data_IF_301868167018
#
_entry.id   IF_301868167018
#
_cell.length_a   1.000
_cell.length_b   1.000
_cell.length_c   1.000
_cell.angle_alpha   90.00
_cell.angle_beta   90.00
_cell.angle_gamma   90.00
#
_symmetry.space_group_name_H-M   'P 1'
#
loop_
_entity.id
_entity.type
_entity.pdbx_description
1 polymer ?
#
# COMPACT_ATOMS: atom_id res chain seq x y z
N UNK A 1 -3.32 7.61 -47.40
CA UNK A 1 -2.60 8.67 -45.54
C UNK A 1 -3.62 8.19 -44.89
N UNK A 2 -3.16 7.13 -43.79
CA UNK A 2 -4.00 6.66 -42.91
C UNK A 2 -4.40 7.69 -41.34
N UNK A 3 -5.44 8.10 -41.43
CA UNK A 3 -5.41 9.27 -39.84
C UNK A 3 -5.10 8.59 -38.86
N UNK A 4 -4.28 8.46 -38.23
CA UNK A 4 -3.71 8.08 -36.61
C UNK A 4 -4.99 9.04 -35.59
N UNK A 5 -5.77 7.53 -35.57
CA UNK A 5 -7.06 8.15 -34.56
C UNK A 5 -5.81 8.98 -33.05
N UNK A 6 -7.03 9.52 -33.05
CA UNK A 6 -6.48 10.01 -31.18
C UNK A 6 -5.93 9.72 -30.61
N UNK A 7 -5.21 9.72 -29.70
CA UNK A 7 -4.93 8.51 -28.65
C UNK A 7 -4.81 8.83 -27.40
N UNK A 8 -5.63 8.51 -26.31
CA UNK A 8 -5.84 8.70 -24.78
C UNK A 8 -4.73 8.32 -23.56
N UNK A 9 -4.38 8.42 -23.15
CA UNK A 9 -3.61 7.77 -21.93
C UNK A 9 -3.89 6.48 -20.81
N UNK A 10 -3.63 5.64 -20.52
CA UNK A 10 -4.38 4.44 -19.67
C UNK A 10 -2.67 4.49 -18.90
N UNK A 11 -3.21 3.54 -17.96
CA UNK A 11 -2.32 2.90 -16.85
C UNK A 11 -0.93 2.49 -17.43
N UNK A 12 -1.19 1.83 -18.87
CA UNK A 12 -0.81 0.89 -19.11
C UNK A 12 -0.64 1.30 -21.08
N UNK A 13 -0.05 2.27 -21.15
CA UNK A 13 0.21 2.83 -22.43
C UNK A 13 -1.21 3.46 -22.74
N UNK A 14 -1.82 3.87 -24.18
CA UNK A 14 -2.59 3.97 -24.42
C UNK A 14 -3.56 3.90 -25.33
N UNK A 15 -4.50 4.40 -25.32
CA UNK A 15 -5.68 3.67 -26.33
C UNK A 15 -6.67 4.72 -27.20
N UNK A 16 -6.91 3.87 -28.21
CA UNK A 16 -7.98 4.78 -29.43
C UNK A 16 -9.53 4.63 -28.89
N UNK A 17 -10.22 5.31 -29.60
CA UNK A 17 -11.90 5.12 -29.53
C UNK A 17 -12.07 3.37 -30.29
N UNK A 18 -11.49 3.56 -31.56
CA UNK A 18 -11.70 2.09 -32.12
C UNK A 18 -11.54 0.68 -31.20
N UNK A 19 -10.20 0.90 -30.67
CA UNK A 19 -9.71 0.10 -29.81
C UNK A 19 -10.44 0.20 -28.49
N UNK A 20 -10.70 1.00 -28.04
CA UNK A 20 -11.73 0.95 -26.76
C UNK A 20 -13.07 0.29 -26.36
N UNK A 21 -14.02 0.57 -27.80
CA UNK A 21 -15.32 -0.11 -28.18
C UNK A 21 -14.58 -1.61 -28.78
N UNK A 22 -14.11 -2.15 -28.65
CA UNK A 22 -13.66 -3.97 -28.80
C UNK A 22 -13.38 -4.29 -27.33
N UNK A 23 -13.13 -3.71 -26.72
CA UNK A 23 -13.24 -3.62 -24.90
C UNK A 23 -14.02 -4.36 -24.24
N UNK A 24 -14.41 -4.75 -23.47
CA UNK A 24 -15.38 -5.30 -22.44
C UNK A 24 -15.18 -4.95 -21.08
N UNK A 25 -14.21 -4.07 -21.03
CA UNK A 25 -13.34 -3.11 -20.01
C UNK A 25 -14.17 -1.74 -19.75
N UNK A 26 -14.87 -1.62 -18.74
CA UNK A 26 -14.76 0.05 -18.74
C UNK A 26 -13.74 1.14 -18.93
N UNK A 27 -13.55 1.24 -20.51
CA UNK A 27 -12.05 2.14 -20.66
C UNK A 27 -12.55 3.65 -20.16
N UNK A 28 -13.95 4.31 -19.77
CA UNK A 28 -13.84 5.73 -19.49
C UNK A 28 -13.18 5.48 -18.23
N UNK A 29 -13.18 4.39 -16.85
CA UNK A 29 -12.90 4.52 -15.72
C UNK A 29 -11.15 4.50 -15.66
N UNK A 30 -11.00 3.86 -16.59
CA UNK A 30 -9.21 3.63 -17.14
C UNK A 30 -8.46 4.33 -17.45
N UNK A 31 -8.87 6.08 -17.40
CA UNK A 31 -8.66 7.18 -18.49
C UNK A 31 -8.37 7.77 -17.03
N UNK A 32 -9.47 8.14 -16.32
CA UNK A 32 -9.11 8.77 -15.06
C UNK A 32 -7.57 8.46 -13.59
N UNK A 33 -7.47 6.97 -14.00
CA UNK A 33 -6.48 6.28 -13.52
C UNK A 33 -4.88 6.65 -13.65
N UNK A 34 -4.76 7.18 -14.67
CA UNK A 34 -3.06 8.18 -15.02
C UNK A 34 -3.55 9.46 -13.33
N UNK A 35 -4.01 10.08 -13.65
CA UNK A 35 -4.58 11.31 -13.11
C UNK A 35 -3.94 11.30 -11.06
N UNK A 36 -5.60 10.36 -11.05
CA UNK A 36 -5.68 9.55 -9.56
C UNK A 36 -4.22 9.11 -8.83
N UNK A 37 -3.43 8.03 -10.08
CA UNK A 37 -2.29 7.86 -9.72
C UNK A 37 -1.31 8.59 -9.32
N UNK A 38 -0.71 9.44 -9.82
CA UNK A 38 -0.28 10.78 -9.37
C UNK A 38 -0.34 11.53 -8.39
N UNK A 39 -1.70 11.75 -8.06
CA UNK A 39 -2.07 12.72 -6.86
C UNK A 39 -1.85 11.83 -5.90
N UNK A 40 -2.47 10.55 -6.34
CA UNK A 40 -1.72 9.50 -4.68
C UNK A 40 -0.58 9.03 -4.50
N UNK A 41 0.30 8.83 -5.58
CA UNK A 41 1.83 8.71 -4.92
C UNK A 41 2.41 9.97 -4.49
N UNK A 42 2.10 11.48 -4.72
CA UNK A 42 2.14 12.54 -4.57
C UNK A 42 1.97 12.58 -3.01
N UNK A 43 0.66 12.73 -2.40
CA UNK A 43 0.40 12.48 -1.39
C UNK A 43 1.13 11.49 -0.65
N UNK A 44 1.26 10.21 -0.75
CA UNK A 44 2.32 9.29 -0.19
C UNK A 44 3.63 10.01 0.15
N UNK A 45 4.49 10.36 -0.99
CA UNK A 45 5.34 11.07 -0.91
C UNK A 45 5.73 12.48 -0.23
N UNK A 46 4.27 13.22 0.00
CA UNK A 46 4.60 14.34 0.88
C UNK A 46 4.20 13.78 2.08
N UNK A 47 3.53 12.60 2.86
CA UNK A 47 2.85 12.50 4.20
C UNK A 47 4.42 10.89 4.68
N UNK A 48 5.49 10.64 3.75
CA UNK A 48 6.94 9.89 4.67
C UNK A 48 7.17 9.85 5.58
N UNK A 49 7.06 11.24 6.57
CA UNK A 49 7.49 11.22 7.82
C UNK A 49 6.47 10.48 8.48
N UNK A 50 5.09 10.96 8.74
CA UNK A 50 4.08 10.16 9.16
C UNK A 50 3.99 8.73 8.79
N UNK A 51 4.34 8.54 7.54
CA UNK A 51 4.29 6.74 6.80
C UNK A 51 5.50 6.45 8.12
N UNK A 52 6.61 6.84 8.33
CA UNK A 52 7.94 6.68 9.07
C UNK A 52 7.44 6.13 10.57
N UNK A 53 6.32 7.15 11.04
CA UNK A 53 6.18 7.46 12.39
C UNK A 53 5.38 6.65 12.90
N UNK A 54 3.87 6.08 11.83
CA UNK A 54 3.14 5.49 11.88
C UNK A 54 3.73 3.34 11.79
N UNK A 55 4.90 4.06 11.07
CA UNK A 55 5.67 2.43 10.94
C UNK A 55 6.09 2.06 12.42
N UNK A 56 7.08 3.02 12.54
CA UNK A 56 7.88 2.62 14.14
C UNK A 56 6.73 2.68 15.39
N UNK A 57 5.67 3.09 15.26
CA UNK A 57 4.78 2.61 16.25
C UNK A 57 4.46 1.27 16.30
N UNK A 58 4.27 0.61 14.78
CA UNK A 58 3.04 -0.57 14.94
C UNK A 58 4.44 -1.81 14.77
N UNK A 59 6.23 -1.41 14.90
CA UNK A 59 7.39 -2.13 15.01
C UNK A 59 7.79 -2.28 16.70
N UNK A 60 7.02 -1.46 17.35
CA UNK A 60 7.36 -1.06 18.83
C UNK A 60 9.13 -0.62 18.59
N UNK A 61 9.11 0.36 18.00
CA UNK A 61 10.70 0.92 18.10
C UNK A 61 10.53 1.69 19.00
N UNK A 62 11.79 1.90 19.52
CA UNK A 62 12.26 2.68 20.49
C UNK A 62 12.51 4.55 20.51
N UNK A 63 13.03 5.16 21.07
CA UNK A 63 13.43 6.60 20.93
C UNK A 63 14.70 6.54 20.25
N UNK A 64 15.81 5.24 20.47
CA UNK A 64 17.07 5.38 20.17
C UNK A 64 16.91 4.76 18.52
N UNK A 65 15.81 3.92 18.16
CA UNK A 65 15.15 3.29 16.93
C UNK A 65 15.25 4.11 15.62
N UNK A 66 15.16 4.13 14.31
CA UNK A 66 15.42 4.95 13.54
C UNK A 66 14.34 3.69 11.99
N UNK A 67 13.41 4.51 11.75
CA UNK A 67 12.46 3.65 10.37
C UNK A 67 12.73 4.93 9.38
N UNK A 68 12.79 4.54 8.02
CA UNK A 68 12.96 4.97 6.88
C UNK A 68 12.09 4.30 5.92
N UNK A 69 11.66 5.22 5.14
CA UNK A 69 10.96 4.83 4.00
C UNK A 69 11.98 4.35 2.63
N UNK A 70 11.87 3.67 2.20
CA UNK A 70 12.95 3.69 0.84
C UNK A 70 12.68 4.72 -0.28
N UNK A 71 13.22 4.75 -1.18
CA UNK A 71 13.07 5.62 -1.89
C UNK A 71 12.15 5.67 -3.20
N UNK A 72 11.60 6.47 -3.92
CA UNK A 72 10.23 6.29 -4.55
C UNK A 72 10.69 5.37 -5.74
N UNK A 73 11.81 5.03 -6.09
CA UNK A 73 12.32 3.92 -7.71
C UNK A 73 12.19 2.66 -6.55
N UNK A 74 12.81 2.32 -5.37
CA UNK A 74 11.94 1.10 -4.55
C UNK A 74 10.82 0.98 -4.49
N UNK A 75 9.31 1.78 -4.67
CA UNK A 75 8.64 1.62 -4.37
C UNK A 75 8.05 0.06 -5.50
N UNK A 76 7.34 -0.75 -4.57
CA UNK A 76 6.24 -1.95 -5.48
C UNK A 76 5.36 -2.04 -5.19
N UNK A 77 4.88 -1.69 -6.90
CA UNK A 77 3.41 -1.32 -6.90
C UNK A 77 2.98 -2.70 -7.85
N UNK A 78 1.33 -3.17 -7.32
CA UNK A 78 0.54 -3.70 -8.29
C UNK A 78 -0.03 -3.38 -9.12
N UNK A 79 -1.82 -4.16 -8.96
CA UNK A 79 -2.66 -3.71 -9.57
C UNK A 79 -3.57 -3.02 -8.81
N UNK A 80 -3.45 -3.26 -7.23
CA UNK A 80 -4.32 -2.42 -6.20
C UNK A 80 -3.79 -2.30 -5.36
N UNK A 81 -1.81 -2.30 -5.07
CA UNK A 81 -1.71 -1.91 -4.18
C UNK A 81 -0.72 -1.34 -4.36
N UNK A 82 0.26 -0.19 -3.26
CA UNK A 82 1.57 -0.13 -3.35
C UNK A 82 2.09 -0.54 -2.23
N UNK A 83 3.82 -0.79 -2.04
CA UNK A 83 4.44 -1.30 -1.14
C UNK A 83 5.34 0.02 -0.51
N UNK A 84 5.88 0.22 0.11
CA UNK A 84 6.77 1.04 0.31
C UNK A 84 8.20 0.49 1.48
N UNK A 85 8.90 0.11 0.84
CA UNK A 85 10.23 -0.33 1.78
C UNK A 85 10.09 0.47 2.93
N UNK A 86 10.48 -0.32 4.07
CA UNK A 86 10.99 0.34 5.55
C UNK A 86 12.52 -0.26 6.24
N UNK A 87 13.03 0.75 6.06
CA UNK A 87 14.61 0.72 6.60
C UNK A 87 14.84 0.45 7.95
N UNK A 88 14.95 -0.41 8.79
CA UNK A 88 15.16 -0.55 10.00
C UNK A 88 16.66 -0.36 10.71
N UNK A 89 16.63 0.80 11.53
CA UNK A 89 17.86 1.02 12.51
C UNK A 89 17.95 0.75 13.91
N UNK A 90 18.20 -0.34 15.14
CA UNK A 90 18.24 -0.85 16.52
C UNK A 90 19.53 0.31 17.14
N UNK A 91 19.16 0.78 17.83
CA UNK A 91 20.28 1.44 18.69
C UNK A 91 21.69 1.74 18.02
N UNK A 92 21.44 2.24 16.63
CA UNK A 92 22.48 2.51 15.81
C UNK A 92 23.01 1.52 14.87
N UNK A 93 22.72 0.39 15.10
CA UNK A 93 22.89 -0.98 14.19
C UNK A 93 21.64 -1.18 13.03
N UNK A 94 22.27 -0.98 11.70
CA UNK A 94 21.79 -1.43 10.27
C UNK A 94 20.94 -2.11 10.41
N UNK A 95 19.75 -2.72 10.42
CA UNK A 95 18.53 -3.64 10.13
C UNK A 95 18.49 -4.50 8.94
N UNK A 96 18.99 -3.30 8.19
CA UNK A 96 18.40 -3.60 6.74
C UNK A 96 16.93 -3.43 6.52
N UNK A 97 17.05 -3.58 4.96
CA UNK A 97 14.87 -3.57 4.65
C UNK A 97 14.36 -4.99 5.47
N UNK A 98 13.17 -4.33 6.45
CA UNK A 98 12.94 -5.33 7.36
C UNK A 98 11.34 -5.68 6.84
N UNK A 99 10.97 -4.58 7.19
CA UNK A 99 9.49 -4.11 7.04
C UNK A 99 9.12 -3.73 5.34
N UNK A 100 7.63 -3.59 5.34
CA UNK A 100 6.77 -2.84 4.30
C UNK A 100 5.71 -2.32 5.04
N UNK A 101 5.07 -1.25 4.51
CA UNK A 101 4.05 -0.77 4.33
C UNK A 101 3.25 -0.83 3.05
N UNK A 102 2.06 -0.71 3.22
CA UNK A 102 1.29 -1.51 1.90
C UNK A 102 -0.30 -0.38 2.19
N UNK A 103 -0.30 0.29 1.26
CA UNK A 103 -1.40 0.75 0.83
C UNK A 103 -2.18 0.58 -1.07
N UNK A 104 -3.60 -0.25 -0.39
CA UNK A 104 -4.68 -0.19 -1.11
C UNK A 104 -3.99 1.09 -2.25
N UNK A 105 -4.56 0.99 -3.92
CA UNK A 105 -4.85 1.75 -4.43
C UNK A 105 -6.13 2.43 -4.35
N UNK A 106 -6.72 3.44 -4.16
CA UNK A 106 -8.38 3.87 -3.80
C UNK A 106 -9.25 3.93 -5.53
N UNK A 107 -8.18 4.02 -6.77
CA UNK A 107 -8.42 4.54 -7.70
C UNK A 107 -9.02 3.11 -8.52
N UNK A 108 -8.26 1.98 -7.60
CA UNK A 108 -8.46 0.51 -8.80
C UNK A 108 -9.27 -0.09 -7.84
N UNK A 109 -10.41 0.17 -6.42
CA UNK A 109 -11.48 -0.08 -5.70
C UNK A 109 -12.42 0.39 -5.44
N UNK A 110 -12.31 1.45 -6.20
CA UNK A 110 -13.80 2.40 -6.56
C UNK A 110 -13.59 3.07 -5.30
N UNK A 111 -13.22 3.46 -4.47
CA UNK A 111 -13.12 4.25 -3.16
C UNK A 111 -14.37 5.50 -3.24
N UNK A 112 -13.80 6.53 -4.09
CA UNK A 112 -14.41 7.42 -4.49
C UNK A 112 -16.08 7.03 -5.11
N UNK A 113 -16.52 6.05 -5.65
CA UNK A 113 -17.51 5.65 -6.27
C UNK A 113 -18.27 5.62 -5.17
N UNK A 114 -17.44 4.44 -4.32
CA UNK A 114 -18.34 3.65 -3.18
C UNK A 114 -17.76 4.10 -1.58
N UNK A 115 -17.82 4.97 -1.39
CA UNK A 115 -16.82 4.96 0.05
C UNK A 115 -16.55 3.89 0.88
N UNK A 116 -15.43 3.29 1.65
CA UNK A 116 -14.96 2.15 2.65
C UNK A 116 -14.96 0.90 1.67
N UNK A 117 -15.10 0.92 0.47
CA UNK A 117 -14.21 -0.12 -0.27
C UNK A 117 -12.72 -0.51 0.29
N UNK A 118 -12.27 0.30 0.72
CA UNK A 118 -10.83 0.34 1.43
C UNK A 118 -10.36 -0.18 2.46
N UNK A 119 -11.79 0.18 3.14
CA UNK A 119 -11.78 -0.11 4.47
C UNK A 119 -12.32 -2.01 4.71
N UNK A 120 -12.99 -2.00 4.05
CA UNK A 120 -13.36 -3.78 3.58
C UNK A 120 -12.40 -4.33 3.11
N UNK A 121 -11.46 -3.89 1.93
CA UNK A 121 -10.08 -4.45 1.76
C UNK A 121 -9.14 -4.80 2.58
N UNK A 122 -8.89 -3.52 3.38
CA UNK A 122 -7.77 -3.89 4.66
C UNK A 122 -8.29 -4.81 5.73
N UNK A 123 -9.25 -4.71 5.74
CA UNK A 123 -9.98 -5.57 6.99
C UNK A 123 -10.04 -6.92 6.66
N UNK A 124 -10.54 -7.56 5.39
CA UNK A 124 -10.21 -8.80 4.88
C UNK A 124 -9.29 -9.23 4.71
N UNK A 125 -7.75 -8.41 3.62
CA UNK A 125 -6.89 -8.91 4.11
C UNK A 125 -5.86 -9.58 5.69
N UNK A 126 -6.27 -8.21 6.45
CA UNK A 126 -5.80 -8.17 7.92
C UNK A 126 -6.10 -9.87 8.48
N UNK A 127 -7.95 -10.40 8.43
CA UNK A 127 -8.37 -11.26 9.13
C UNK A 127 -7.98 -12.56 8.28
N UNK A 128 -7.57 -12.29 6.74
CA UNK A 128 -6.58 -13.69 6.05
C UNK A 128 -5.57 -13.95 6.85
N UNK A 129 -4.27 -13.16 7.00
CA UNK A 129 -3.24 -12.84 7.52
C UNK A 129 -2.86 -13.25 8.86
N UNK A 130 -4.02 -12.84 9.68
CA UNK A 130 -3.90 -13.57 11.19
C UNK A 130 -4.90 -14.81 11.09
N UNK A 131 -5.44 -15.25 10.11
CA UNK A 131 -6.15 -16.72 9.90
C UNK A 131 -5.26 -17.59 9.68
N UNK A 132 -4.39 -17.13 8.86
CA UNK A 132 -3.73 -18.10 8.17
C UNK A 132 -2.17 -18.49 9.50
N UNK A 133 -1.91 -17.15 9.88
CA UNK A 133 -1.04 -17.39 10.99
C UNK A 133 -1.45 -17.87 12.22
N UNK A 134 -2.82 -17.89 12.62
CA UNK A 134 -2.76 -18.89 13.54
C UNK A 134 -3.56 -19.99 13.24
N UNK A 135 -3.77 -20.69 12.14
CA UNK A 135 -4.33 -21.85 11.64
C UNK A 135 -3.16 -23.38 10.61
N UNK A 136 -2.59 -22.16 10.10
CA UNK A 136 -1.33 -22.66 9.25
C UNK A 136 0.08 -22.64 9.38
N UNK A 137 0.60 -23.07 10.40
CA UNK A 137 1.61 -23.04 11.35
C UNK A 137 2.93 -23.30 10.43
N UNK A 138 2.60 -24.22 9.34
CA UNK A 138 3.63 -24.72 8.35
C UNK A 138 4.00 -24.22 7.31
N UNK A 139 3.00 -22.73 7.09
CA UNK A 139 3.07 -21.49 5.90
C UNK A 139 3.44 -20.96 6.41
N UNK A 140 5.32 -20.22 5.79
CA UNK A 140 5.89 -19.53 5.93
C UNK A 140 4.91 -18.03 5.15
N UNK A 141 4.23 -17.31 6.16
CA UNK A 141 3.48 -16.12 6.04
C UNK A 141 4.42 -14.90 6.36
N UNK A 142 4.12 -13.76 5.84
CA UNK A 142 4.84 -12.76 6.67
C UNK A 142 4.30 -11.91 7.70
N UNK A 143 4.93 -11.35 8.77
CA UNK A 143 4.37 -11.03 10.30
C UNK A 143 3.40 -9.50 10.17
N UNK A 144 2.32 -10.04 10.09
CA UNK A 144 1.83 -8.34 10.25
C UNK A 144 1.54 -7.90 11.40
N UNK A 145 2.51 -6.64 11.31
CA UNK A 145 2.82 -5.74 12.57
C UNK A 145 1.18 -5.02 12.93
N UNK A 146 0.23 -5.10 12.23
CA UNK A 146 -0.44 -4.16 12.68
C UNK A 146 -1.23 -3.44 10.83
N UNK A 147 -2.53 -2.61 11.37
CA UNK A 147 -3.04 -2.20 10.17
C UNK A 147 -3.73 -0.45 10.68
N UNK A 148 -3.97 -0.06 9.80
CA UNK A 148 -4.92 1.58 9.84
C UNK A 148 -6.07 1.64 9.21
N UNK A 149 -6.84 1.82 9.35
CA UNK A 149 -8.37 2.28 8.23
C UNK A 149 -8.26 3.84 7.78
N UNK A 150 -9.43 4.00 7.34
CA UNK A 150 -9.63 5.31 7.00
C UNK A 150 -10.76 6.13 7.98
N UNK A 151 -10.45 7.31 8.47
CA UNK A 151 -10.45 8.19 9.57
C UNK A 151 -9.51 7.46 10.74
N UNK A 152 -8.39 6.85 10.95
CA UNK A 152 -7.42 6.88 11.76
C UNK A 152 -7.30 5.81 12.59
N UNK A 153 -8.20 5.14 12.36
CA UNK A 153 -8.24 3.95 13.69
C UNK A 153 -7.04 3.02 12.62
N UNK A 154 -5.96 2.56 14.27
CA UNK A 154 -5.47 1.46 13.76
C UNK A 154 -4.98 0.61 14.77
N UNK A 155 -4.76 -0.77 14.60
CA UNK A 155 -4.41 -2.15 15.50
C UNK A 155 -3.01 -1.85 15.24
N UNK A 156 -2.60 -2.28 16.52
CA UNK A 156 -1.43 -3.32 15.94
C UNK A 156 -1.54 -4.71 16.82
N UNK A 157 -0.62 -5.47 16.39
CA UNK A 157 -0.79 -6.88 16.89
C UNK A 157 0.08 -7.25 17.87
N UNK A 158 1.19 -7.00 17.55
CA UNK A 158 2.32 -7.16 18.59
C UNK A 158 2.64 -7.15 19.67
N UNK A 159 1.58 -6.08 20.54
CA UNK A 159 1.19 -5.82 21.75
C UNK A 159 0.24 -5.44 21.77
N UNK A 160 -0.84 -5.43 22.84
CA UNK A 160 -2.23 -5.08 22.98
C UNK A 160 -1.86 -3.67 23.82
N UNK A 161 -1.55 -2.48 22.91
CA UNK A 161 -2.07 -1.18 23.20
C UNK A 161 -2.27 -0.51 22.00
N UNK A 162 -3.67 -0.14 21.25
CA UNK A 162 -3.81 0.57 20.43
C UNK A 162 -4.31 1.60 20.79
N UNK A 163 -3.08 3.02 21.06
CA UNK A 163 -3.76 4.64 20.55
C UNK A 163 -3.81 5.02 19.17
N UNK A 164 -5.48 4.95 18.73
CA UNK A 164 -5.62 5.86 17.93
C UNK A 164 -4.62 7.06 17.54
N UNK A 165 -4.04 6.44 16.14
CA UNK A 165 -3.40 7.87 15.90
C UNK A 165 -4.42 8.77 14.46
N UNK A 166 -4.48 9.96 14.72
CA UNK A 166 -5.70 10.97 14.06
C UNK A 166 -4.83 11.28 13.10
N UNK A 167 -4.98 10.47 11.45
CA UNK A 167 -4.35 11.54 10.48
C UNK A 167 -5.32 11.45 9.27
N UNK A 168 -5.08 11.84 8.08
CA UNK A 168 -6.21 11.43 7.27
C UNK A 168 -5.79 10.90 5.90
N UNK A 169 -4.68 10.08 5.96
CA UNK A 169 -4.03 9.03 5.46
C UNK A 169 -4.07 7.63 5.36
N UNK A 170 -4.85 7.51 6.84
CA UNK A 170 -4.39 6.30 7.76
C UNK A 170 -4.59 4.83 7.16
N UNK A 171 -4.83 4.63 6.23
CA UNK A 171 -5.26 3.42 5.30
C UNK A 171 -4.53 2.09 4.59
N UNK A 172 -3.24 1.36 5.24
CA UNK A 172 -2.37 0.28 5.07
C UNK A 172 -2.28 -0.52 5.92
N UNK A 173 -1.39 -1.76 5.53
CA UNK A 173 -0.53 -2.88 6.13
C UNK A 173 0.98 -3.26 6.68
N UNK A 174 1.04 -3.22 7.80
CA UNK A 174 2.59 -3.32 8.30
C UNK A 174 2.95 -4.40 8.26
N UNK A 175 3.82 -5.15 7.62
CA UNK A 175 4.68 -6.12 7.46
C UNK A 175 5.69 -6.22 7.61
N UNK A 176 6.16 -7.76 8.19
CA UNK A 176 7.92 -8.04 8.01
C UNK A 176 7.96 -9.01 7.23
N UNK A 177 9.25 -8.59 5.97
CA UNK A 177 9.42 -9.32 5.41
C UNK A 177 10.29 -10.32 5.43
N UNK A 178 10.21 -12.07 5.19
CA UNK A 178 10.86 -12.81 5.14
C UNK A 178 11.80 -12.52 3.97
N UNK A 179 12.63 -13.26 3.84
CA UNK A 179 13.57 -13.85 2.53
C UNK A 179 12.70 -13.93 1.21
N UNK A 180 12.02 -14.36 1.39
CA UNK A 180 10.99 -14.41 -0.10
C UNK A 180 10.11 -13.30 -0.63
N UNK A 181 10.31 -12.61 -0.17
CA UNK A 181 9.60 -11.08 -0.95
C UNK A 181 10.27 -9.86 -1.45
N UNK A 182 11.71 -10.20 -1.56
CA UNK A 182 12.55 -9.77 -2.45
C UNK A 182 12.97 -10.97 -3.93
N UNK A 183 12.05 -11.65 -4.56
CA UNK A 183 12.45 -12.11 -5.84
C UNK A 183 13.38 -10.92 -6.49
N UNK A 184 14.48 -10.59 -7.63
CA UNK A 184 15.18 -9.99 -8.27
C UNK A 184 14.55 -9.93 -9.22
#
# INVERSE_FOLDING_TARGET
MTRRGATLPLLRGNTTLESALEQEEDVLLDLDYPEQRIDFFVSLYSNRDDIQRIASHHLGLGPSDTCRTGDVNEWVHGSFNVCIPLYLSKQGQYLGKRALIRFPLPYKIGEFKNPGNVDEKLRCEAATFIWIHSHCPEISTPQLWGFGLVGGQSVGLSVIISYGYKNSNNFYLVYETGECLFGH
#
